data_IF_255358569286
#
_entry.id   IF_255358569286
#
_cell.length_a   1.000
_cell.length_b   1.000
_cell.length_c   1.000
_cell.angle_alpha   90.00
_cell.angle_beta   90.00
_cell.angle_gamma   90.00
#
_symmetry.space_group_name_H-M   'P 1'
#
loop_
_entity.id
_entity.type
_entity.pdbx_description
1 polymer ?
#
# COMPACT_ATOMS: atom_id res chain seq x y z
N UNK A 1 93.18 44.85 -56.12
CA UNK A 1 93.48 43.10 -57.14
C UNK A 1 92.31 41.80 -57.01
N UNK A 2 92.82 40.93 -57.58
CA UNK A 2 92.31 39.64 -57.73
C UNK A 2 92.89 39.09 -55.94
N UNK A 3 92.40 38.05 -54.81
CA UNK A 3 91.13 36.89 -54.79
C UNK A 3 90.75 36.32 -53.77
N UNK A 4 89.77 36.08 -54.33
CA UNK A 4 89.59 34.63 -53.25
C UNK A 4 90.35 33.89 -51.95
N UNK A 5 89.73 33.18 -50.87
CA UNK A 5 88.19 32.37 -50.54
C UNK A 5 89.00 31.62 -49.52
N UNK A 6 88.12 30.19 -48.34
CA UNK A 6 86.86 30.16 -48.15
C UNK A 6 86.72 29.61 -47.03
N UNK A 7 85.70 29.11 -46.49
CA UNK A 7 85.10 28.49 -45.17
C UNK A 7 85.31 28.65 -43.93
N UNK A 8 85.38 28.33 -42.37
CA UNK A 8 83.74 28.21 -42.40
C UNK A 8 83.49 27.60 -40.85
N UNK A 9 82.60 28.43 -40.57
CA UNK A 9 81.96 27.54 -39.34
C UNK A 9 80.48 27.75 -38.68
N UNK A 10 79.44 27.30 -38.36
CA UNK A 10 78.21 27.78 -38.08
C UNK A 10 77.70 27.20 -36.50
N UNK A 11 77.52 27.81 -35.90
CA UNK A 11 76.75 27.06 -35.15
C UNK A 11 75.45 28.71 -34.52
N UNK A 12 74.59 27.42 -34.32
CA UNK A 12 72.95 28.07 -34.02
C UNK A 12 72.73 28.33 -32.69
N UNK A 13 72.18 29.03 -31.85
CA UNK A 13 71.68 29.30 -30.59
C UNK A 13 70.02 28.83 -30.74
N UNK A 14 69.86 27.56 -30.66
CA UNK A 14 69.03 27.22 -29.95
C UNK A 14 68.05 27.78 -28.58
N UNK A 15 66.96 28.57 -28.54
CA UNK A 15 66.25 29.17 -27.60
C UNK A 15 65.09 28.11 -27.19
N UNK A 16 65.07 27.86 -25.74
CA UNK A 16 63.71 26.94 -25.59
C UNK A 16 63.14 27.18 -24.97
N UNK A 17 62.20 27.77 -25.38
CA UNK A 17 60.63 28.58 -25.69
C UNK A 17 59.98 27.96 -24.50
N UNK A 18 59.99 27.57 -23.32
CA UNK A 18 59.16 26.51 -22.25
C UNK A 18 57.86 27.47 -22.60
N UNK A 19 56.83 26.48 -22.97
CA UNK A 19 55.37 26.39 -22.84
C UNK A 19 54.85 26.04 -21.58
N UNK A 20 54.77 26.61 -20.15
CA UNK A 20 53.78 26.94 -19.14
C UNK A 20 52.46 26.10 -19.78
N UNK A 21 52.56 25.03 -19.69
CA UNK A 21 50.78 24.62 -19.58
C UNK A 21 49.89 25.11 -18.39
N UNK A 22 48.67 25.45 -18.49
CA UNK A 22 48.19 25.65 -17.29
C UNK A 22 48.12 24.72 -16.64
N UNK A 23 48.10 24.88 -15.16
CA UNK A 23 48.25 24.12 -14.32
C UNK A 23 47.07 23.42 -13.82
N UNK A 24 46.77 21.87 -14.61
CA UNK A 24 45.38 21.06 -13.83
C UNK A 24 45.25 21.01 -12.92
N UNK A 25 43.53 22.61 -12.39
CA UNK A 25 43.28 21.79 -11.36
C UNK A 25 42.84 20.76 -10.96
N UNK A 26 43.27 20.22 -9.67
CA UNK A 26 42.68 18.93 -9.20
C UNK A 26 41.61 19.38 -8.08
N UNK A 27 41.09 18.23 -9.37
CA UNK A 27 39.54 18.29 -8.51
C UNK A 27 39.43 17.89 -7.27
N UNK A 28 38.39 18.61 -6.44
CA UNK A 28 37.62 17.95 -4.84
C UNK A 28 37.44 16.64 -4.88
N UNK A 29 38.27 16.08 -3.58
CA UNK A 29 37.01 14.72 -3.48
C UNK A 29 35.83 15.16 -2.92
N UNK A 30 34.41 15.01 -3.82
CA UNK A 30 33.37 15.12 -2.97
C UNK A 30 32.83 14.72 -1.60
N UNK A 31 32.50 15.35 -0.72
CA UNK A 31 32.53 15.36 0.66
C UNK A 31 31.58 14.21 0.90
N UNK A 32 31.70 13.09 2.23
CA UNK A 32 30.84 12.10 2.30
C UNK A 32 29.73 12.44 3.39
N UNK A 33 29.90 13.31 3.56
CA UNK A 33 29.11 14.04 4.94
C UNK A 33 28.97 15.46 4.89
N UNK A 34 28.50 16.08 3.75
CA UNK A 34 28.14 17.66 3.47
C UNK A 34 27.03 17.80 4.71
N UNK A 35 26.88 19.32 5.15
CA UNK A 35 25.84 19.80 5.42
C UNK A 35 24.95 20.93 4.04
N UNK A 36 23.46 21.11 4.12
CA UNK A 36 22.89 21.98 3.19
C UNK A 36 24.13 23.27 2.87
N UNK A 37 23.80 23.33 1.65
CA UNK A 37 24.52 24.59 0.79
C UNK A 37 25.81 24.14 0.74
N UNK A 38 26.72 23.08 1.09
CA UNK A 38 28.25 22.69 0.56
C UNK A 38 28.37 22.96 -1.18
N UNK A 39 29.52 23.21 -1.31
CA UNK A 39 30.08 23.56 -2.91
C UNK A 39 31.52 22.81 -2.72
N UNK A 40 31.32 21.73 -3.89
CA UNK A 40 32.73 21.18 -4.48
C UNK A 40 32.84 21.14 -6.19
N UNK A 41 34.35 21.59 -6.18
CA UNK A 41 34.33 21.71 -7.62
C UNK A 41 35.16 20.57 -8.25
N UNK A 42 34.50 19.89 -9.16
CA UNK A 42 35.33 18.50 -9.93
C UNK A 42 35.15 18.43 -11.50
N UNK A 43 35.87 17.98 -11.92
CA UNK A 43 36.27 17.77 -13.54
C UNK A 43 34.78 17.31 -14.05
N UNK A 44 34.79 18.40 -15.23
CA UNK A 44 33.82 17.80 -15.66
C UNK A 44 33.23 16.14 -16.51
N UNK A 45 32.36 15.73 -16.32
CA UNK A 45 32.15 14.12 -17.16
C UNK A 45 31.90 13.65 -15.08
N UNK A 46 32.69 14.01 -14.37
CA UNK A 46 32.38 13.20 -13.26
C UNK A 46 30.82 12.81 -12.85
N UNK A 47 30.39 11.20 -12.48
CA UNK A 47 29.03 11.20 -12.07
C UNK A 47 28.34 12.25 -10.63
N UNK A 48 27.26 12.88 -10.91
CA UNK A 48 27.08 13.69 -9.79
C UNK A 48 26.64 12.68 -8.71
N UNK A 49 26.58 12.09 -7.42
CA UNK A 49 25.77 11.85 -6.34
C UNK A 49 24.58 12.31 -5.92
N UNK A 50 23.52 11.66 -5.55
CA UNK A 50 22.38 11.80 -4.81
C UNK A 50 22.57 13.01 -4.20
N UNK A 51 21.32 14.09 -4.21
CA UNK A 51 21.29 15.36 -3.34
C UNK A 51 22.37 16.47 -3.45
N UNK A 52 23.21 16.16 -4.95
CA UNK A 52 24.10 17.46 -5.22
C UNK A 52 23.32 17.73 -6.44
N UNK A 53 23.30 19.17 -6.93
CA UNK A 53 23.09 19.58 -8.42
C UNK A 53 24.45 20.33 -8.99
N UNK A 54 24.54 20.53 -10.47
CA UNK A 54 25.50 21.63 -11.16
C UNK A 54 24.92 23.30 -10.86
N UNK A 55 26.14 24.06 -9.99
CA UNK A 55 25.31 25.37 -10.07
C UNK A 55 26.16 26.51 -10.86
N UNK A 56 27.50 25.72 -11.34
CA UNK A 56 28.15 26.21 -12.84
C UNK A 56 28.98 25.30 -13.52
N UNK A 57 29.02 25.52 -14.75
CA UNK A 57 29.76 24.85 -15.75
C UNK A 57 30.71 25.82 -16.71
N UNK A 58 31.96 25.34 -17.38
CA UNK A 58 32.74 26.42 -17.50
C UNK A 58 33.27 25.65 -19.07
N UNK A 59 33.10 24.50 -19.25
CA UNK A 59 33.17 23.63 -20.18
C UNK A 59 34.34 22.22 -19.90
N UNK A 60 35.14 22.37 -18.41
CA UNK A 60 36.30 21.85 -17.88
C UNK A 60 35.90 21.38 -16.62
N UNK A 61 35.24 22.07 -15.70
CA UNK A 61 34.80 21.67 -14.47
C UNK A 61 33.21 22.02 -14.28
N UNK A 62 32.96 21.33 -13.29
CA UNK A 62 31.44 21.55 -12.61
C UNK A 62 31.39 21.91 -10.84
N UNK A 63 30.75 23.00 -10.72
CA UNK A 63 30.64 23.29 -9.43
C UNK A 63 29.12 22.54 -8.72
N UNK A 64 29.71 21.75 -7.89
CA UNK A 64 27.95 21.11 -7.48
C UNK A 64 28.10 22.11 -6.04
N UNK A 65 26.53 21.42 -6.05
CA UNK A 65 26.28 22.19 -4.56
C UNK A 65 24.97 21.02 -3.79
N UNK A 66 24.94 21.22 -2.77
CA UNK A 66 24.48 19.80 -1.84
C UNK A 66 23.27 20.09 -1.45
N UNK A 67 22.32 19.64 -1.57
CA UNK A 67 21.19 19.99 -1.44
C UNK A 67 19.98 19.57 -0.61
N UNK A 68 20.19 18.65 0.42
CA UNK A 68 19.83 17.75 1.68
C UNK A 68 19.89 18.79 2.51
N UNK A 69 18.47 18.47 3.30
CA UNK A 69 18.69 19.74 4.72
C UNK A 69 17.89 21.16 4.31
N UNK A 70 17.55 21.01 3.21
CA UNK A 70 16.70 22.13 2.59
C UNK A 70 15.50 22.86 2.95
N UNK A 71 15.20 24.45 3.17
CA UNK A 71 13.61 24.02 3.92
C UNK A 71 13.09 24.68 2.90
N UNK A 72 11.55 24.51 3.02
CA UNK A 72 10.45 25.19 2.27
C UNK A 72 10.72 26.87 1.69
N UNK A 73 10.47 26.29 -0.01
CA UNK A 73 11.41 27.92 -0.81
C UNK A 73 12.73 28.45 -0.70
N UNK A 74 13.90 27.36 -0.30
CA UNK A 74 15.28 27.50 -0.68
C UNK A 74 15.21 27.55 -2.34
N UNK A 75 16.11 28.52 -2.25
CA UNK A 75 15.74 28.09 -4.18
C UNK A 75 17.72 28.07 -4.90
N UNK A 76 17.90 27.99 -5.64
CA UNK A 76 19.23 27.61 -6.62
C UNK A 76 18.96 27.55 -8.04
N UNK A 77 20.23 28.09 -8.38
CA UNK A 77 20.39 28.46 -9.79
C UNK A 77 21.31 26.90 -10.28
N UNK A 78 20.74 26.20 -11.39
CA UNK A 78 21.25 25.84 -12.00
C UNK A 78 21.93 25.46 -12.91
N UNK A 79 22.73 24.60 -13.87
CA UNK A 79 22.67 24.27 -14.96
C UNK A 79 21.76 23.74 -15.48
N UNK A 80 21.53 24.10 -17.01
CA UNK A 80 20.62 23.03 -18.09
C UNK A 80 20.26 21.37 -17.80
N UNK A 81 21.68 20.95 -17.68
CA UNK A 81 22.07 19.95 -17.32
C UNK A 81 22.20 18.73 -16.23
N UNK A 82 21.94 20.08 -15.12
CA UNK A 82 21.79 19.34 -13.20
C UNK A 82 20.87 18.20 -13.94
N UNK A 83 20.59 17.57 -12.70
CA UNK A 83 19.65 16.43 -12.15
C UNK A 83 19.07 17.24 -11.47
N UNK A 84 17.71 17.45 -11.05
CA UNK A 84 16.47 17.91 -10.51
C UNK A 84 16.40 16.98 -8.85
N UNK A 85 16.94 17.22 -7.81
CA UNK A 85 16.54 16.34 -7.08
C UNK A 85 15.23 16.43 -6.35
N UNK A 86 14.91 15.05 -5.76
CA UNK A 86 13.88 14.89 -5.10
C UNK A 86 12.77 15.88 -4.07
N UNK A 87 11.43 16.29 -4.65
CA UNK A 87 10.88 17.70 -3.78
C UNK A 87 11.79 19.21 -4.16
N UNK A 88 12.16 19.30 -5.30
CA UNK A 88 12.66 20.80 -6.09
C UNK A 88 11.95 20.45 -7.69
N UNK A 89 11.72 21.63 -7.81
CA UNK A 89 10.44 22.00 -8.96
C UNK A 89 11.14 23.27 -10.10
N UNK A 90 11.20 23.49 -10.87
CA UNK A 90 12.02 24.17 -11.67
C UNK A 90 10.68 25.30 -11.45
N UNK A 91 11.44 26.57 -10.94
CA UNK A 91 10.30 27.89 -10.88
C UNK A 91 10.94 29.13 -12.05
N UNK A 92 12.30 29.01 -12.50
CA UNK A 92 12.76 30.02 -13.32
C UNK A 92 13.34 29.50 -14.32
N UNK A 93 13.40 30.06 -15.82
CA UNK A 93 14.71 29.88 -16.34
C UNK A 93 15.44 30.68 -16.45
N UNK A 94 16.58 30.59 -16.42
CA UNK A 94 17.87 31.40 -16.22
C UNK A 94 18.52 32.13 -17.55
N UNK A 95 18.25 32.97 -18.08
CA UNK A 95 18.91 33.46 -19.87
C UNK A 95 20.69 33.37 -19.51
N UNK A 96 21.02 33.14 -18.22
CA UNK A 96 22.86 32.79 -18.02
C UNK A 96 22.42 31.37 -18.55
N UNK A 97 23.39 31.00 -19.27
CA UNK A 97 23.74 29.14 -20.06
C UNK A 97 22.70 28.29 -20.15
N UNK A 98 21.37 29.21 -20.30
CA UNK A 98 20.56 28.57 -20.38
C UNK A 98 20.14 27.65 -19.44
N UNK A 99 20.39 28.17 -18.11
CA UNK A 99 20.01 27.18 -16.62
C UNK A 99 18.68 27.50 -16.22
N UNK A 100 18.37 26.88 -15.16
CA UNK A 100 17.04 26.83 -14.49
C UNK A 100 17.17 27.64 -12.68
N UNK A 101 16.45 28.17 -12.67
CA UNK A 101 15.92 28.50 -10.82
C UNK A 101 15.13 26.99 -10.32
N UNK A 102 15.90 26.58 -9.48
CA UNK A 102 14.94 25.24 -8.70
C UNK A 102 14.35 25.69 -7.35
N UNK A 103 13.39 25.07 -7.43
CA UNK A 103 12.90 25.64 -5.73
C UNK A 103 12.57 24.55 -5.16
N UNK A 104 12.68 24.36 -3.28
CA UNK A 104 12.58 23.23 -2.58
C UNK A 104 10.91 23.30 -2.14
N UNK A 105 9.99 22.12 -2.22
CA UNK A 105 8.89 22.44 -1.79
C UNK A 105 8.59 21.59 -0.31
N UNK A 106 9.63 20.71 -0.11
CA UNK A 106 9.45 20.24 1.27
C UNK A 106 9.30 20.96 2.12
N UNK A 107 8.36 20.74 3.54
CA UNK A 107 8.20 21.24 4.49
C UNK A 107 6.94 22.25 4.30
N UNK A 108 6.27 22.26 3.20
CA UNK A 108 5.51 23.36 2.62
C UNK A 108 3.82 23.02 3.63
N UNK A 109 3.29 24.30 4.11
CA UNK A 109 1.82 24.15 4.85
C UNK A 109 0.95 24.05 4.16
N UNK A 110 -0.34 23.65 4.79
CA UNK A 110 -1.54 23.29 3.46
C UNK A 110 -2.04 25.01 2.85
N UNK A 111 -2.57 25.07 1.30
CA UNK A 111 -2.63 25.78 0.85
C UNK A 111 -0.97 26.74 0.19
N UNK A 112 -0.23 26.41 0.54
CA UNK A 112 1.09 27.04 0.18
C UNK A 112 1.18 26.90 -1.36
N UNK A 113 1.77 27.68 -1.82
CA UNK A 113 1.91 28.22 -3.57
C UNK A 113 3.23 28.19 -4.31
N UNK A 114 3.95 27.77 -5.74
CA UNK A 114 4.71 28.12 -5.77
C UNK A 114 4.20 28.18 -7.33
N UNK A 115 5.22 29.19 -7.99
CA UNK A 115 4.79 29.15 -9.69
C UNK A 115 6.19 28.25 -9.77
N UNK A 116 5.82 27.62 -11.19
CA UNK A 116 6.59 26.72 -11.89
C UNK A 116 6.80 26.68 -13.51
N UNK A 117 7.93 26.27 -13.83
CA UNK A 117 7.77 26.00 -15.21
C UNK A 117 6.97 25.30 -15.75
N UNK A 118 6.78 25.12 -17.02
CA UNK A 118 5.95 24.06 -17.82
C UNK A 118 6.22 22.98 -18.44
N UNK A 119 7.65 22.52 -17.54
CA UNK A 119 8.46 20.99 -18.25
C UNK A 119 9.12 21.24 -16.75
N UNK A 120 8.37 21.58 -15.93
CA UNK A 120 8.37 21.10 -14.10
C UNK A 120 7.58 19.83 -13.98
N UNK A 121 8.23 18.78 -12.93
CA UNK A 121 7.41 17.46 -12.54
C UNK A 121 6.39 18.54 -11.40
N UNK A 122 5.34 17.64 -11.01
CA UNK A 122 4.33 18.06 -9.89
C UNK A 122 4.47 16.88 -8.74
N UNK A 123 5.16 17.69 -7.83
CA UNK A 123 5.18 16.84 -6.45
C UNK A 123 4.15 16.39 -6.09
N UNK A 124 4.58 15.48 -5.18
CA UNK A 124 3.29 14.65 -4.29
C UNK A 124 2.74 15.22 -3.65
N UNK A 125 1.28 15.45 -3.37
CA UNK A 125 0.20 16.29 -2.63
C UNK A 125 0.76 17.82 -2.97
N UNK A 126 0.71 17.85 -3.81
CA UNK A 126 0.75 19.57 -4.94
C UNK A 126 -0.59 19.56 -6.59
N UNK A 127 -0.87 19.96 -6.83
CA UNK A 127 -2.00 20.39 -7.33
C UNK A 127 -1.54 21.67 -8.25
N UNK A 128 -2.13 21.51 -10.00
CA UNK A 128 -2.38 22.70 -10.73
C UNK A 128 -3.29 23.55 -10.24
N UNK A 129 -3.27 24.95 -9.95
CA UNK A 129 -4.20 25.90 -9.85
C UNK A 129 -4.43 26.94 -10.98
N UNK A 130 -3.65 27.50 -11.37
CA UNK A 130 -3.67 28.40 -12.39
C UNK A 130 -2.90 28.10 -13.60
N UNK A 131 -2.64 28.82 -14.98
CA UNK A 131 -2.32 28.58 -15.98
C UNK A 131 -0.92 30.16 -16.50
N UNK A 132 -0.09 30.37 -16.80
CA UNK A 132 0.20 31.52 -16.73
C UNK A 132 0.66 31.83 -18.63
N UNK A 133 0.54 32.89 -19.39
CA UNK A 133 0.61 33.28 -20.68
C UNK A 133 2.17 32.89 -21.16
N UNK A 134 3.21 32.74 -20.14
CA UNK A 134 4.51 31.75 -20.78
C UNK A 134 4.59 30.38 -20.70
N UNK A 135 3.17 29.74 -20.28
CA UNK A 135 3.21 28.65 -20.04
C UNK A 135 3.88 28.03 -18.87
N UNK A 136 3.82 28.70 -17.84
CA UNK A 136 4.22 28.15 -16.71
C UNK A 136 2.93 27.55 -15.84
N UNK A 137 2.88 27.45 -14.74
CA UNK A 137 1.88 26.83 -13.91
C UNK A 137 1.81 28.02 -12.76
N UNK A 138 0.81 27.90 -11.36
CA UNK A 138 0.68 27.81 -10.56
C UNK A 138 0.24 25.99 -10.10
N UNK A 139 1.30 25.52 -8.99
CA UNK A 139 0.56 24.90 -8.08
C UNK A 139 0.41 24.87 -6.52
N UNK A 140 -0.28 24.12 -5.80
CA UNK A 140 -0.79 24.45 -4.25
C UNK A 140 -0.52 23.30 -3.47
N UNK A 141 0.10 23.26 -2.54
CA UNK A 141 0.02 22.11 -1.51
C UNK A 141 -1.20 21.56 -1.03
N UNK A 142 -1.57 20.48 -1.03
CA UNK A 142 -3.28 19.82 -0.88
C UNK A 142 -2.97 19.03 0.93
N UNK A 143 -1.89 18.56 0.94
CA UNK A 143 -1.57 18.07 2.29
C UNK A 143 -1.74 18.69 3.72
N UNK A 144 -2.83 18.44 4.33
CA UNK A 144 -3.38 19.12 5.97
C UNK A 144 -4.26 19.58 5.62
N UNK A 145 -5.37 19.37 4.20
CA UNK A 145 -6.32 19.98 4.26
C UNK A 145 -7.56 19.45 5.37
N UNK A 146 -8.42 20.28 5.90
CA UNK A 146 -9.74 19.64 6.61
C UNK A 146 -11.10 19.07 6.02
N UNK A 147 -12.07 17.95 6.43
CA UNK A 147 -13.28 17.73 5.38
C UNK A 147 -13.78 18.41 5.23
N UNK A 148 -14.43 18.21 3.70
CA UNK A 148 -15.29 19.39 3.15
C UNK A 148 -13.99 20.23 2.75
N UNK A 149 -12.81 20.51 2.72
CA UNK A 149 -11.90 21.56 2.27
C UNK A 149 -11.95 21.51 0.81
N UNK A 150 -11.88 23.04 -0.21
CA UNK A 150 -12.25 22.73 -1.77
C UNK A 150 -11.07 23.57 -2.25
N UNK A 151 -10.61 23.02 -3.59
CA UNK A 151 -9.78 23.50 -4.30
C UNK A 151 -10.16 23.09 -5.43
N UNK A 152 -9.96 24.47 -6.27
CA UNK A 152 -10.48 24.63 -7.80
C UNK A 152 -8.45 24.44 -8.31
N UNK A 153 -8.71 23.14 -9.33
CA UNK A 153 -7.72 22.75 -10.44
C UNK A 153 -7.58 23.00 -11.70
N UNK A 154 -6.94 22.86 -12.26
CA UNK A 154 -6.94 23.00 -14.25
C UNK A 154 -7.34 21.48 -14.25
N UNK A 155 -8.05 21.32 -15.19
CA UNK A 155 -8.46 19.73 -15.38
C UNK A 155 -6.94 19.00 -16.37
N UNK A 156 -5.78 19.27 -15.99
CA UNK A 156 -4.33 18.42 -16.25
C UNK A 156 -4.04 18.05 -14.72
N UNK A 157 -4.26 18.95 -14.09
CA UNK A 157 -3.84 18.69 -12.49
C UNK A 157 -4.05 17.35 -12.02
N UNK A 158 -3.10 16.51 -11.77
CA UNK A 158 -3.38 14.74 -10.83
C UNK A 158 -4.40 15.22 -9.71
N UNK A 159 -5.39 14.23 -9.17
CA UNK A 159 -6.18 14.58 -7.96
C UNK A 159 -5.72 13.61 -7.10
N UNK A 160 -5.27 14.32 -6.29
CA UNK A 160 -4.34 13.67 -4.55
C UNK A 160 -5.20 12.55 -4.07
N UNK A 161 -4.49 11.47 -3.28
CA UNK A 161 -5.24 10.87 -2.56
C UNK A 161 -6.30 11.61 -1.46
N UNK A 162 -7.44 11.15 -0.88
CA UNK A 162 -9.01 11.46 -0.38
C UNK A 162 -9.53 12.67 -1.31
N UNK A 163 -9.08 13.24 -2.33
CA UNK A 163 -9.79 14.49 -2.88
C UNK A 163 -10.76 13.77 -3.78
N UNK A 164 -12.09 14.37 -4.05
CA UNK A 164 -13.11 13.91 -5.33
C UNK A 164 -13.45 15.19 -6.29
N UNK A 165 -13.46 14.38 -7.24
CA UNK A 165 -13.91 16.16 -8.29
C UNK A 165 -15.62 16.05 -7.85
N UNK A 166 -15.76 17.19 -8.06
CA UNK A 166 -17.45 17.42 -7.34
C UNK A 166 -17.89 18.39 -8.26
N UNK A 167 -17.24 19.46 -9.12
CA UNK A 167 -17.99 20.00 -10.31
C UNK A 167 -16.96 20.36 -11.41
N UNK A 168 -17.67 20.06 -12.41
CA UNK A 168 -16.58 20.33 -14.00
C UNK A 168 -16.85 21.45 -14.64
N UNK A 169 -15.84 22.34 -14.88
CA UNK A 169 -15.89 23.54 -15.50
C UNK A 169 -15.39 23.37 -16.98
N UNK A 170 -14.69 22.04 -17.28
CA UNK A 170 -14.29 21.89 -18.94
C UNK A 170 -12.97 21.66 -18.80
N UNK A 171 -12.35 22.91 -18.25
CA UNK A 171 -10.75 23.75 -18.41
C UNK A 171 -10.42 22.87 -16.95
N UNK A 172 -11.45 23.27 -16.07
CA UNK A 172 -10.92 23.18 -14.36
C UNK A 172 -11.71 21.96 -13.58
N UNK A 173 -11.43 21.71 -12.51
CA UNK A 173 -12.51 20.90 -11.57
C UNK A 173 -12.59 21.69 -10.40
N UNK A 174 -13.62 21.53 -9.59
CA UNK A 174 -13.40 21.89 -8.33
C UNK A 174 -13.11 20.12 -7.66
N UNK A 175 -12.34 19.66 -6.34
CA UNK A 175 -12.10 18.89 -5.92
C UNK A 175 -12.98 19.68 -4.72
N UNK A 176 -13.06 18.19 -3.59
CA UNK A 176 -13.31 18.32 -2.38
C UNK A 176 -12.27 17.20 -1.10
N UNK A 177 -12.13 17.29 -0.48
CA UNK A 177 -10.98 16.45 0.43
C UNK A 177 -12.51 15.74 1.90
N UNK A 178 -12.78 14.37 1.24
CA UNK A 178 -13.25 13.21 1.96
C UNK A 178 -13.18 12.62 3.06
N UNK A 179 -11.79 12.75 3.85
CA UNK A 179 -11.43 11.80 4.72
C UNK A 179 -11.28 12.47 5.61
N UNK A 180 -11.65 12.08 6.84
CA UNK A 180 -11.28 12.58 8.49
C UNK A 180 -13.10 11.94 9.34
N UNK A 181 -13.79 13.09 8.78
CA UNK A 181 -14.97 13.24 9.70
C UNK A 181 -15.96 12.90 9.04
N UNK A 182 -16.23 12.40 7.87
CA UNK A 182 -17.79 12.29 7.33
C UNK A 182 -18.69 11.05 8.49
N UNK A 183 -19.74 11.14 8.04
CA UNK A 183 -20.63 10.36 9.12
C UNK A 183 -21.59 9.92 8.66
N UNK A 184 -21.94 8.33 9.27
CA UNK A 184 -22.57 7.33 9.07
C UNK A 184 -23.99 7.76 7.71
N UNK A 185 -24.16 7.41 6.93
CA UNK A 185 -24.85 7.84 5.57
C UNK A 185 -24.70 9.24 5.34
N UNK A 186 -23.92 10.12 5.30
CA UNK A 186 -23.75 11.08 4.96
C UNK A 186 -23.46 11.11 3.33
N UNK A 187 -23.70 12.13 2.41
CA UNK A 187 -23.67 11.90 1.08
C UNK A 187 -23.10 13.04 0.43
N UNK A 188 -22.71 13.01 -0.93
CA UNK A 188 -21.85 13.79 -1.90
C UNK A 188 -22.20 13.26 -3.03
N UNK A 189 -22.63 14.39 -3.96
CA UNK A 189 -22.11 14.49 -5.45
C UNK A 189 -20.71 14.25 -5.85
N UNK A 190 -20.34 13.80 -6.91
CA UNK A 190 -19.15 13.40 -7.56
C UNK A 190 -19.44 13.04 -9.31
N UNK A 191 -18.38 13.89 -10.40
CA UNK A 191 -18.41 13.47 -11.63
C UNK A 191 -18.37 12.13 -11.54
N UNK A 192 -19.00 11.36 -12.62
CA UNK A 192 -18.60 10.24 -13.32
C UNK A 192 -16.92 9.40 -13.31
N UNK A 193 -16.00 10.44 -13.41
CA UNK A 193 -15.14 9.74 -13.35
C UNK A 193 -14.09 9.89 -12.34
N UNK A 194 -14.89 10.68 -11.21
CA UNK A 194 -13.99 10.90 -9.85
C UNK A 194 -13.35 9.44 -9.05
N UNK A 195 -12.77 9.46 -8.56
CA UNK A 195 -12.38 8.16 -7.52
C UNK A 195 -13.39 8.62 -6.14
N UNK A 196 -13.59 7.29 -5.64
CA UNK A 196 -14.48 7.15 -4.93
C UNK A 196 -13.47 6.86 -3.57
N UNK A 197 -13.34 7.67 -2.81
CA UNK A 197 -13.01 7.24 -1.42
C UNK A 197 -12.97 6.69 -0.68
N UNK A 198 -11.94 5.76 0.39
CA UNK A 198 -12.41 4.57 0.82
C UNK A 198 -13.28 4.89 2.09
N UNK A 199 -14.25 3.51 2.41
CA UNK A 199 -15.10 3.72 3.15
C UNK A 199 -16.32 4.60 2.65
N UNK A 200 -16.49 5.06 1.16
CA UNK A 200 -17.73 5.72 0.39
C UNK A 200 -17.98 4.34 -0.68
N UNK A 201 -19.13 4.00 -1.09
CA UNK A 201 -20.35 3.21 -1.97
C UNK A 201 -21.04 4.44 -2.84
N UNK A 202 -20.97 4.07 -3.86
CA UNK A 202 -21.99 4.31 -4.89
C UNK A 202 -23.30 4.27 -5.28
N UNK A 203 -24.37 5.21 -4.55
CA UNK A 203 -25.64 4.48 -4.34
C UNK A 203 -27.05 5.48 -5.42
N UNK A 204 -26.58 6.43 -6.56
CA UNK A 204 -27.13 6.50 -7.53
C UNK A 204 -26.52 7.09 -8.55
N UNK A 205 -26.75 7.21 -9.59
CA UNK A 205 -26.06 7.72 -10.81
C UNK A 205 -27.08 8.76 -11.69
N UNK A 206 -26.82 9.84 -12.18
CA UNK A 206 -27.89 10.81 -12.87
C UNK A 206 -26.96 11.14 -14.24
N UNK A 207 -27.23 10.20 -15.06
CA UNK A 207 -26.98 10.36 -16.33
C UNK A 207 -27.13 11.85 -17.44
N UNK A 208 -27.73 12.77 -16.52
CA UNK A 208 -28.05 13.98 -16.95
C UNK A 208 -27.34 15.03 -16.67
N UNK A 209 -26.30 14.98 -15.71
CA UNK A 209 -25.07 15.61 -15.42
C UNK A 209 -24.03 14.53 -15.64
N UNK A 210 -24.00 13.10 -15.74
CA UNK A 210 -22.89 12.09 -15.53
C UNK A 210 -22.11 12.31 -13.82
N UNK A 211 -22.86 12.01 -13.17
CA UNK A 211 -22.57 12.05 -11.43
C UNK A 211 -23.33 10.46 -11.13
N UNK A 212 -22.46 10.76 -9.97
CA UNK A 212 -22.79 10.02 -8.97
C UNK A 212 -22.81 10.25 -7.82
N UNK A 213 -24.10 9.51 -7.30
CA UNK A 213 -24.02 10.03 -5.50
C UNK A 213 -23.57 8.92 -5.07
N UNK A 214 -22.54 9.40 -4.10
CA UNK A 214 -21.74 8.48 -3.44
C UNK A 214 -22.17 8.05 -1.63
N UNK A 215 -22.55 7.82 -0.65
CA UNK A 215 -22.29 7.34 0.88
C UNK A 215 -21.48 6.96 1.43
N UNK A 216 -21.10 7.05 2.64
CA UNK A 216 -20.45 6.88 3.53
C UNK A 216 -20.64 5.98 4.58
N UNK A 217 -19.99 4.75 4.66
CA UNK A 217 -20.43 3.21 5.43
C UNK A 217 -19.73 3.15 6.24
N UNK A 218 -18.96 4.45 7.04
CA UNK A 218 -18.20 4.29 8.47
C UNK A 218 -19.01 4.48 9.48
N UNK A 219 -18.67 4.08 10.60
CA UNK A 219 -20.10 4.54 12.10
C UNK A 219 -21.38 3.78 11.67
N UNK A 220 -20.93 2.84 11.07
CA UNK A 220 -22.33 1.83 10.42
C UNK A 220 -22.75 0.97 12.04
N UNK A 221 -23.78 0.47 12.36
CA UNK A 221 -23.51 -0.47 13.57
C UNK A 221 -24.31 -1.73 12.71
N UNK A 222 -24.46 -2.61 13.68
CA UNK A 222 -24.60 -4.46 13.36
C UNK A 222 -26.17 -4.25 12.77
N UNK A 223 -26.45 -4.91 11.34
CA UNK A 223 -27.40 -4.86 10.69
C UNK A 223 -27.96 -3.66 10.22
N UNK A 224 -27.18 -2.77 10.11
CA UNK A 224 -27.37 -1.27 9.08
C UNK A 224 -27.51 -1.71 7.78
N UNK A 225 -28.05 -1.64 6.42
CA UNK A 225 -28.24 -1.88 5.47
C UNK A 225 -27.99 -0.24 4.22
N UNK A 226 -27.76 -0.64 3.22
CA UNK A 226 -27.47 0.41 2.43
C UNK A 226 -27.60 0.00 1.01
N UNK A 227 -28.50 1.07 -0.09
CA UNK A 227 -28.84 0.17 -1.54
C UNK A 227 -27.51 1.32 -2.06
N UNK A 228 -26.70 -0.13 -2.89
CA UNK A 228 -26.49 0.33 -3.80
C UNK A 228 -26.31 0.04 -5.39
N UNK A 229 -25.69 0.94 -6.18
CA UNK A 229 -26.09 0.14 -7.93
C UNK A 229 -24.81 -1.00 -7.95
N UNK A 230 -24.95 -1.23 -9.13
CA UNK A 230 -24.14 -2.45 -9.59
C UNK A 230 -23.01 -2.40 -9.94
N UNK A 231 -22.40 -1.42 -10.48
CA UNK A 231 -20.44 -1.09 -10.34
C UNK A 231 -20.10 -0.05 -9.26
N UNK A 232 -20.58 -0.45 -8.04
CA UNK A 232 -20.65 0.09 -6.68
C UNK A 232 -19.38 -0.79 -5.85
N UNK A 233 -17.99 -0.46 -5.27
CA UNK A 233 -17.67 -1.42 -4.46
C UNK A 233 -18.01 -1.92 -3.52
N UNK A 234 -18.57 -2.67 -2.58
CA UNK A 234 -18.64 -3.58 -1.41
C UNK A 234 -17.41 -3.41 -0.26
N UNK A 235 -17.78 -2.29 0.88
CA UNK A 235 -16.77 -2.29 1.72
C UNK A 235 -16.52 -3.37 2.60
N UNK A 236 -15.21 -3.70 3.27
CA UNK A 236 -15.04 -4.37 4.39
C UNK A 236 -16.10 -4.76 5.77
N UNK A 237 -16.57 -5.60 5.84
CA UNK A 237 -17.60 -6.00 6.97
C UNK A 237 -18.84 -5.71 5.93
N UNK A 238 -19.14 -6.18 5.02
CA UNK A 238 -20.41 -5.23 4.43
C UNK A 238 -20.84 -6.82 3.37
N UNK A 239 -21.89 -7.45 3.53
CA UNK A 239 -22.64 -8.44 2.42
C UNK A 239 -23.64 -8.41 1.78
N UNK A 240 -23.95 -9.08 0.81
CA UNK A 240 -24.69 -8.84 -0.25
C UNK A 240 -26.17 -9.44 -0.26
N UNK A 241 -26.97 -9.03 0.56
CA UNK A 241 -28.50 -9.28 1.05
C UNK A 241 -29.34 -9.61 0.23
N UNK A 242 -29.77 -8.53 -0.68
CA UNK A 242 -30.72 -8.56 -1.83
C UNK A 242 -30.52 -7.92 -2.94
N UNK A 243 -31.10 -8.34 -3.87
CA UNK A 243 -30.64 -7.88 -5.79
C UNK A 243 -32.00 -7.05 -5.93
N UNK A 244 -31.55 -5.52 -6.34
CA UNK A 244 -32.57 -4.58 -6.24
C UNK A 244 -33.06 -4.54 -8.02
N UNK A 245 -34.27 -4.64 -8.30
CA UNK A 245 -34.75 -4.94 -9.37
C UNK A 245 -34.32 -4.02 -10.12
N UNK A 246 -33.55 -2.97 -10.13
CA UNK A 246 -32.78 -2.19 -11.16
C UNK A 246 -31.51 -2.15 -11.43
N UNK A 247 -31.25 -3.44 -10.83
CA UNK A 247 -29.80 -4.06 -10.92
C UNK A 247 -28.93 -3.41 -10.00
N UNK A 248 -29.69 -2.67 -9.21
CA UNK A 248 -28.55 -2.39 -7.85
C UNK A 248 -28.65 -3.61 -6.61
N UNK A 249 -28.00 -3.29 -5.57
CA UNK A 249 -27.47 -4.38 -4.70
C UNK A 249 -28.23 -3.89 -3.54
N UNK A 250 -28.72 -4.65 -2.14
CA UNK A 250 -28.46 -4.21 -0.91
C UNK A 250 -27.53 -4.55 -0.29
N UNK A 251 -26.80 -4.28 0.21
CA UNK A 251 -25.98 -4.64 1.36
C UNK A 251 -26.14 -4.08 3.10
N UNK A 252 -25.42 -5.02 3.70
CA UNK A 252 -25.54 -4.82 5.21
C UNK A 252 -24.14 -5.22 6.05
N UNK A 253 -24.34 -4.37 6.72
CA UNK A 253 -23.12 -4.81 8.16
C UNK A 253 -22.92 -5.83 9.05
N UNK A 254 -21.99 -6.15 9.22
CA UNK A 254 -21.82 -7.48 9.75
C UNK A 254 -21.07 -7.40 10.78
N UNK A 255 -20.52 -6.86 11.40
CA UNK A 255 -19.45 -6.45 11.97
C UNK A 255 -20.46 -6.13 13.39
N UNK A 256 -19.69 -6.56 15.04
CA UNK A 256 -20.53 -6.36 15.94
C UNK A 256 -21.96 -7.53 15.96
N UNK A 257 -21.90 -8.36 15.11
CA UNK A 257 -22.50 -10.03 15.43
C UNK A 257 -22.60 -10.38 16.35
N UNK A 258 -23.61 -11.30 17.07
CA UNK A 258 -23.44 -12.12 18.29
C UNK A 258 -22.83 -13.94 17.54
N UNK A 259 -22.50 -14.56 18.45
CA UNK A 259 -22.79 -16.18 18.38
C UNK A 259 -23.72 -16.68 17.74
N UNK A 260 -23.67 -17.59 16.64
CA UNK A 260 -25.06 -17.99 15.99
C UNK A 260 -25.90 -16.88 15.25
N UNK A 261 -25.40 -15.74 14.95
CA UNK A 261 -26.45 -14.90 14.51
C UNK A 261 -26.31 -14.75 13.50
N UNK A 262 -27.31 -14.82 12.19
CA UNK A 262 -27.41 -15.35 11.11
C UNK A 262 -28.29 -14.20 9.90
N UNK A 263 -27.42 -13.93 8.75
CA UNK A 263 -27.88 -13.08 7.36
C UNK A 263 -28.22 -14.10 6.38
N UNK A 264 -29.30 -14.07 5.80
CA UNK A 264 -29.23 -14.64 4.41
C UNK A 264 -28.45 -13.87 3.23
N UNK A 265 -27.91 -14.26 2.98
CA UNK A 265 -26.83 -13.56 1.72
C UNK A 265 -27.41 -13.74 0.34
N UNK A 266 -26.86 -13.03 -1.07
CA UNK A 266 -27.05 -13.34 -2.67
C UNK A 266 -25.85 -14.24 -2.95
N UNK A 267 -25.92 -14.60 -4.30
CA UNK A 267 -25.23 -15.61 -4.98
C UNK A 267 -23.92 -14.50 -5.13
N UNK A 268 -22.72 -14.94 -5.12
CA UNK A 268 -21.49 -13.99 -4.92
C UNK A 268 -21.01 -12.83 -4.22
N UNK A 269 -21.98 -12.85 -2.92
CA UNK A 269 -21.54 -11.82 -1.99
C UNK A 269 -20.46 -12.58 -1.13
N UNK A 270 -19.41 -11.66 -1.04
CA UNK A 270 -18.56 -11.57 0.13
C UNK A 270 -18.99 -12.44 1.30
N UNK A 271 -17.92 -13.55 1.68
CA UNK A 271 -18.13 -14.40 3.08
C UNK A 271 -17.12 -13.37 3.92
N UNK A 272 -17.71 -12.56 5.26
CA UNK A 272 -17.02 -12.13 6.23
C UNK A 272 -15.89 -13.16 7.12
N UNK A 273 -14.52 -12.20 7.73
CA UNK A 273 -13.89 -13.25 8.39
C UNK A 273 -15.23 -13.58 9.69
N UNK A 274 -15.00 -15.15 10.55
CA UNK A 274 -15.41 -15.92 11.70
C UNK A 274 -17.02 -16.03 11.06
N UNK A 275 -17.68 -16.09 9.58
CA UNK A 275 -18.80 -16.39 9.19
C UNK A 275 -18.36 -17.65 8.09
N UNK A 276 -19.46 -18.78 8.60
CA UNK A 276 -19.62 -19.82 7.89
C UNK A 276 -20.99 -20.11 7.10
N UNK A 277 -20.47 -21.13 6.16
CA UNK A 277 -22.11 -21.52 5.29
C UNK A 277 -23.04 -22.08 6.03
N UNK A 278 -23.93 -22.33 6.12
CA UNK A 278 -24.83 -23.20 7.05
C UNK A 278 -26.00 -24.05 6.29
N UNK A 279 -26.33 -23.13 5.05
CA UNK A 279 -27.65 -23.39 4.01
C UNK A 279 -27.13 -22.53 2.55
N UNK A 280 -27.93 -23.57 1.74
CA UNK A 280 -28.28 -23.19 0.30
C UNK A 280 -29.73 -22.57 0.78
N UNK A 281 -30.01 -21.58 -0.01
CA UNK A 281 -31.81 -21.05 0.09
C UNK A 281 -31.73 -21.44 -1.33
N UNK A 282 -33.26 -21.45 -1.77
CA UNK A 282 -33.62 -22.12 -2.94
C UNK A 282 -33.47 -20.76 -4.47
N UNK A 283 -32.91 -19.27 -4.14
CA UNK A 283 -33.03 -18.75 -4.79
C UNK A 283 -31.32 -18.62 -5.30
N UNK A 284 -30.65 -19.64 -4.59
CA UNK A 284 -29.26 -19.91 -5.50
C UNK A 284 -28.14 -18.31 -4.20
N UNK A 285 -28.59 -18.32 -3.14
CA UNK A 285 -27.99 -17.37 -1.92
C UNK A 285 -27.83 -18.53 -1.44
N UNK A 286 -27.25 -18.14 0.05
CA UNK A 286 -26.76 -18.86 1.23
C UNK A 286 -27.32 -18.11 2.41
N UNK A 287 -27.54 -18.83 3.57
CA UNK A 287 -27.07 -18.29 5.05
C UNK A 287 -26.22 -18.25 5.44
N UNK A 288 -25.47 -17.49 5.46
CA UNK A 288 -24.11 -16.95 6.61
C UNK A 288 -24.47 -17.37 8.23
N UNK A 289 -23.70 -17.84 9.21
CA UNK A 289 -23.82 -17.53 10.51
C UNK A 289 -22.37 -17.33 11.14
N UNK A 290 -22.43 -16.46 12.28
CA UNK A 290 -21.17 -15.87 12.80
C UNK A 290 -20.52 -17.18 13.92
N UNK A 291 -19.33 -17.57 14.10
CA UNK A 291 -19.18 -18.33 15.00
C UNK A 291 -18.07 -17.64 16.08
N UNK A 292 -17.68 -16.92 15.90
CA UNK A 292 -16.82 -15.96 16.79
C UNK A 292 -17.91 -15.88 17.99
N UNK A 293 -17.11 -16.17 19.78
CA UNK A 293 -17.49 -16.53 20.85
C UNK A 293 -18.30 -18.09 21.41
N UNK A 294 -18.02 -18.98 20.37
CA UNK A 294 -18.22 -20.17 20.51
C UNK A 294 -17.81 -20.99 22.29
N UNK A 295 -18.63 -21.76 22.54
CA UNK A 295 -18.06 -22.64 23.86
C UNK A 295 -17.46 -23.80 22.95
N UNK A 296 -16.46 -24.41 24.30
CA UNK A 296 -16.24 -25.92 24.23
C UNK A 296 -16.81 -26.39 23.89
N UNK A 297 -16.59 -27.70 22.32
CA UNK A 297 -17.66 -28.42 21.94
C UNK A 297 -18.75 -28.08 21.56
N UNK A 298 -18.88 -26.51 21.21
CA UNK A 298 -20.00 -25.93 20.00
C UNK A 298 -20.24 -26.67 19.06
N UNK A 299 -21.36 -27.30 18.47
CA UNK A 299 -21.20 -27.84 16.97
C UNK A 299 -22.44 -26.65 16.23
N UNK A 300 -22.05 -26.90 14.45
CA UNK A 300 -22.79 -25.97 13.81
C UNK A 300 -22.75 -27.52 12.71
N UNK A 301 -23.74 -27.05 11.60
CA UNK A 301 -23.96 -28.00 10.47
C UNK A 301 -23.56 -26.87 9.36
N UNK A 302 -22.65 -27.37 8.38
CA UNK A 302 -21.84 -26.42 7.57
C UNK A 302 -21.88 -27.02 5.98
N UNK A 303 -22.49 -26.40 5.02
CA UNK A 303 -22.41 -26.68 3.51
C UNK A 303 -20.81 -27.08 2.86
N UNK A 304 -21.14 -28.06 2.01
CA UNK A 304 -19.42 -28.71 1.41
C UNK A 304 -18.36 -27.54 1.56
N UNK A 305 -19.26 -26.76 0.58
CA UNK A 305 -18.43 -24.98 0.51
C UNK A 305 -17.99 -24.40 1.37
N UNK A 306 -18.41 -24.55 2.46
CA UNK A 306 -17.75 -23.52 3.78
C UNK A 306 -16.65 -23.48 3.94
N UNK A 307 -15.77 -21.95 4.31
CA UNK A 307 -14.94 -21.57 4.86
C UNK A 307 -15.07 -22.69 6.17
N UNK A 308 -14.16 -23.53 6.95
CA UNK A 308 -13.77 -23.75 8.50
C UNK A 308 -12.92 -22.90 9.28
N UNK A 309 -13.40 -21.70 10.11
CA UNK A 309 -12.88 -21.04 10.73
C UNK A 309 -11.82 -21.23 11.90
N UNK A 310 -10.77 -21.13 12.23
CA UNK A 310 -9.50 -21.35 12.96
C UNK A 310 -10.51 -21.53 14.47
N UNK A 311 -9.97 -23.12 15.16
CA UNK A 311 -10.36 -23.69 16.09
C UNK A 311 -11.39 -24.37 16.08
N UNK A 312 -12.07 -24.62 14.77
CA UNK A 312 -13.01 -25.49 14.23
C UNK A 312 -12.45 -26.89 13.46
N UNK A 313 -12.95 -27.85 13.66
CA UNK A 313 -13.06 -29.44 13.09
C UNK A 313 -13.81 -29.98 12.37
N UNK A 314 -14.23 -30.98 11.48
CA UNK A 314 -14.69 -31.46 10.87
C UNK A 314 -14.94 -32.75 11.86
N UNK A 315 -16.15 -32.79 12.20
CA UNK A 315 -16.52 -34.26 12.95
C UNK A 315 -17.09 -35.09 12.47
N UNK A 316 -18.11 -34.88 11.67
CA UNK A 316 -18.84 -36.06 10.57
C UNK A 316 -18.79 -34.76 9.30
N UNK A 317 -19.56 -35.88 8.14
CA UNK A 317 -19.62 -35.66 6.86
C UNK A 317 -21.67 -35.99 6.73
N UNK A 318 -22.29 -34.57 6.36
CA UNK A 318 -23.50 -34.78 6.84
C UNK A 318 -24.36 -35.33 5.38
N UNK A 319 -25.17 -36.38 5.34
CA UNK A 319 -25.47 -36.47 4.49
C UNK A 319 -26.12 -36.37 2.93
N UNK A 320 -26.41 -34.71 3.42
CA UNK A 320 -26.38 -33.97 2.14
C UNK A 320 -25.37 -33.67 1.57
N UNK A 321 -24.08 -33.86 1.75
CA UNK A 321 -23.18 -33.52 1.05
C UNK A 321 -22.45 -32.27 2.04
N UNK A 322 -22.69 -31.69 3.23
CA UNK A 322 -22.45 -31.26 3.67
C UNK A 322 -21.31 -31.29 4.84
N UNK A 323 -20.69 -30.61 6.03
CA UNK A 323 -20.27 -31.05 7.55
C UNK A 323 -21.06 -30.58 8.18
N UNK A 324 -20.53 -31.74 9.89
CA UNK A 324 -20.72 -31.03 11.02
C UNK A 324 -19.16 -30.36 11.49
N UNK A 325 -19.21 -29.40 12.22
CA UNK A 325 -17.63 -28.64 13.01
C UNK A 325 -18.21 -29.16 14.39
N UNK A 326 -17.09 -28.94 14.86
CA UNK A 326 -16.76 -28.72 16.56
C UNK A 326 -15.94 -27.89 16.71
N UNK A 327 -16.24 -26.87 17.46
CA UNK A 327 -15.44 -26.34 18.56
C UNK A 327 -14.21 -26.79 19.42
N UNK A 328 -13.38 -26.43 19.01
CA UNK A 328 -11.67 -27.33 19.82
C UNK A 328 -11.60 -25.84 21.06
N UNK A 329 -11.68 -24.78 20.65
CA UNK A 329 -11.20 -23.79 21.77
C UNK A 329 -12.01 -23.72 22.95
N UNK A 330 -11.18 -23.88 24.29
CA UNK A 330 -11.45 -23.72 25.71
C UNK A 330 -10.95 -25.54 26.18
N UNK A 331 -10.75 -25.93 25.60
CA UNK A 331 -10.02 -27.35 25.84
C UNK A 331 -9.13 -27.78 27.37
N UNK A 332 -9.22 -28.61 27.91
CA UNK A 332 -8.13 -29.15 29.15
C UNK A 332 -7.00 -29.97 28.45
N UNK A 333 -5.79 -29.88 29.13
CA UNK A 333 -5.31 -30.96 28.99
C UNK A 333 -5.47 -32.53 28.85
N UNK A 334 -5.27 -33.16 27.86
CA UNK A 334 -5.65 -34.44 27.14
C UNK A 334 -7.34 -34.27 26.84
N UNK A 335 -8.02 -33.23 26.84
CA UNK A 335 -9.33 -33.41 26.27
C UNK A 335 -8.99 -34.06 24.58
N UNK A 336 -9.92 -35.01 24.64
CA UNK A 336 -10.02 -35.72 23.47
C UNK A 336 -11.13 -35.68 22.70
N UNK A 337 -11.54 -35.61 21.21
CA UNK A 337 -12.25 -35.38 19.91
C UNK A 337 -11.66 -36.01 18.56
N UNK A 338 -12.95 -37.00 18.60
CA UNK A 338 -12.87 -37.67 16.87
C UNK A 338 -13.70 -36.75 15.41
N UNK A 339 -12.31 -36.77 14.68
CA UNK A 339 -12.55 -35.52 13.73
C UNK A 339 -12.33 -36.99 12.10
N UNK A 340 -12.92 -36.21 10.90
CA UNK A 340 -12.86 -37.05 9.86
C UNK A 340 -11.77 -36.69 8.88
N UNK A 341 -11.25 -37.49 7.97
CA UNK A 341 -10.19 -37.25 7.33
C UNK A 341 -10.31 -36.25 6.56
N UNK A 342 -9.20 -35.11 6.95
CA UNK A 342 -8.86 -34.17 6.01
C UNK A 342 -9.30 -33.05 6.81
N UNK A 343 -10.35 -33.21 8.34
CA UNK A 343 -9.90 -31.79 8.89
C UNK A 343 -8.94 -31.24 9.17
N UNK A 344 -8.84 -29.92 9.61
CA UNK A 344 -7.58 -29.12 10.28
C UNK A 344 -7.53 -29.95 11.30
N UNK A 345 -5.80 -29.83 11.87
CA UNK A 345 -5.58 -30.23 13.22
C UNK A 345 -4.98 -28.77 14.09
N UNK A 346 -6.18 -28.18 14.86
CA UNK A 346 -5.94 -26.66 15.42
C UNK A 346 -4.28 -26.83 16.11
N UNK A 347 -4.11 -25.70 16.56
CA UNK A 347 -2.54 -25.67 17.35
C UNK A 347 -2.85 -25.88 18.61
N UNK A 348 -2.24 -26.87 19.48
CA UNK A 348 -2.07 -27.85 20.60
C UNK A 348 -2.89 -28.60 20.51
N UNK A 349 -3.33 -29.05 19.54
CA UNK A 349 -3.80 -30.57 18.80
C UNK A 349 -2.93 -31.71 18.46
N UNK A 350 -3.28 -33.24 18.79
CA UNK A 350 -2.15 -33.73 18.05
C UNK A 350 -2.77 -35.15 17.50
N UNK A 351 -2.89 -36.09 16.77
CA UNK A 351 -3.73 -37.48 16.32
C UNK A 351 -2.69 -38.24 17.22
N UNK A 352 -3.98 -39.01 17.82
CA UNK A 352 -3.22 -39.73 19.00
C UNK A 352 -3.86 -41.39 18.42
N UNK A 353 -4.86 -42.00 17.74
CA UNK A 353 -5.69 -42.72 17.36
C UNK A 353 -6.37 -42.41 15.41
N UNK A 354 -6.57 -43.38 15.18
CA UNK A 354 -6.95 -43.70 13.94
C UNK A 354 -7.77 -44.82 13.86
N UNK A 355 -8.74 -45.12 13.12
CA UNK A 355 -10.14 -45.64 13.09
C UNK A 355 -9.71 -47.25 12.11
N UNK A 356 -8.78 -46.62 11.30
CA UNK A 356 -8.91 -47.62 9.99
C UNK A 356 -9.87 -47.66 9.17
N UNK A 357 -10.74 -46.37 8.84
CA UNK A 357 -11.69 -46.07 8.10
C UNK A 357 -11.69 -44.72 7.81
N UNK A 358 -10.62 -44.04 8.08
CA UNK A 358 -10.30 -42.85 8.27
C UNK A 358 -10.96 -41.47 8.83
N UNK A 359 -11.28 -42.26 9.97
CA UNK A 359 -11.46 -40.90 11.44
C UNK A 359 -9.93 -41.23 12.33
N UNK A 360 -9.97 -39.92 12.76
CA UNK A 360 -8.85 -39.40 13.97
C UNK A 360 -9.65 -39.45 14.91
N UNK A 361 -8.82 -39.54 16.52
CA UNK A 361 -8.66 -38.44 17.70
C UNK A 361 -7.74 -37.97 17.86
N UNK A 362 -8.06 -36.65 18.05
CA UNK A 362 -6.80 -35.72 18.45
C UNK A 362 -7.60 -35.60 19.95
N UNK A 363 -6.33 -35.00 20.47
CA UNK A 363 -5.72 -35.05 21.74
C UNK A 363 -5.18 -33.97 22.24
N UNK A 364 -5.68 -32.60 23.55
CA UNK A 364 -4.89 -31.80 22.99
C UNK A 364 -3.58 -31.39 24.61
N UNK A 365 -2.98 -30.68 24.30
CA UNK A 365 -1.66 -30.99 24.63
C UNK A 365 -1.27 -30.02 25.71
N UNK A 366 -1.72 -28.80 25.29
CA UNK A 366 -1.78 -27.41 26.56
C UNK A 366 -2.09 -27.58 28.01
N UNK A 367 -1.39 -27.39 28.55
CA UNK A 367 -0.94 -27.51 30.02
C UNK A 367 -0.42 -28.70 30.50
N UNK A 368 0.55 -29.21 29.74
CA UNK A 368 0.88 -30.27 29.80
C UNK A 368 2.28 -30.03 31.38
N UNK A 369 2.57 -30.84 31.92
CA UNK A 369 3.90 -30.99 32.49
C UNK A 369 4.73 -31.27 32.71
N UNK A 370 6.18 -31.01 32.74
CA UNK A 370 7.78 -31.05 32.24
C UNK A 370 7.43 -33.03 32.49
N UNK A 371 8.13 -33.61 31.65
CA UNK A 371 7.75 -34.94 31.29
C UNK A 371 7.00 -35.84 31.37
N UNK A 372 5.29 -34.90 31.18
CA UNK A 372 4.24 -35.78 30.92
C UNK A 372 4.46 -35.96 29.37
N UNK A 373 4.42 -37.83 28.87
CA UNK A 373 4.29 -38.19 27.93
C UNK A 373 2.87 -38.68 26.91
N UNK A 374 3.05 -38.57 25.54
CA UNK A 374 1.58 -38.85 24.68
C UNK A 374 2.38 -39.67 23.74
N UNK A 375 1.70 -40.70 23.10
CA UNK A 375 1.51 -41.59 22.18
C UNK A 375 0.83 -40.64 21.02
N UNK A 376 1.70 -40.31 19.92
CA UNK A 376 1.20 -39.88 18.11
C UNK A 376 1.21 -40.68 17.21
N UNK A 377 0.32 -40.48 16.57
CA UNK A 377 0.38 -41.28 15.07
C UNK A 377 1.72 -40.37 14.42
N UNK A 378 2.36 -40.82 13.17
CA UNK A 378 3.46 -40.62 12.20
C UNK A 378 3.32 -39.38 12.11
N UNK A 379 2.32 -38.87 11.38
CA UNK A 379 1.99 -37.76 10.69
C UNK A 379 1.49 -36.80 11.41
N UNK A 380 1.42 -36.74 12.81
CA UNK A 380 0.80 -36.05 13.57
C UNK A 380 1.61 -34.71 13.48
N UNK A 381 1.19 -33.26 13.97
CA UNK A 381 1.78 -32.24 14.15
C UNK A 381 2.93 -32.41 15.49
N UNK A 382 4.09 -32.36 16.00
CA UNK A 382 4.81 -32.11 17.30
C UNK A 382 4.31 -30.96 17.75
N UNK A 383 3.87 -30.32 18.86
CA UNK A 383 3.51 -29.22 19.26
C UNK A 383 4.45 -28.31 20.10
N UNK A 384 4.50 -27.31 20.02
CA UNK A 384 5.95 -26.20 21.03
C UNK A 384 6.25 -27.07 22.52
N UNK A 385 7.17 -27.17 22.68
CA UNK A 385 7.58 -27.42 24.10
C UNK A 385 7.30 -29.16 24.43
N UNK A 386 7.03 -29.85 22.95
CA UNK A 386 7.19 -31.36 22.98
C UNK A 386 8.45 -31.72 21.88
N UNK A 387 9.11 -33.16 22.66
CA UNK A 387 10.17 -33.67 21.93
C UNK A 387 9.63 -35.14 21.72
N UNK A 388 10.53 -35.55 20.71
CA UNK A 388 9.84 -37.21 20.14
C UNK A 388 11.04 -37.46 21.26
N UNK A 389 10.39 -39.01 21.74
CA UNK A 389 11.84 -39.82 23.32
C UNK A 389 11.58 -41.13 22.71
N UNK A 390 10.39 -41.48 22.31
CA UNK A 390 10.73 -43.03 21.57
C UNK A 390 9.71 -43.34 20.37
N UNK A 391 10.42 -44.31 19.64
CA UNK A 391 9.59 -44.36 17.65
C UNK A 391 9.17 -46.25 18.38
N UNK A 392 7.95 -46.02 18.11
CA UNK A 392 7.64 -47.52 17.95
C UNK A 392 7.49 -48.08 16.45
N UNK A 393 7.91 -47.72 15.52
CA UNK A 393 7.48 -48.09 14.08
C UNK A 393 6.99 -47.37 13.13
N UNK A 394 6.71 -47.58 11.95
CA UNK A 394 5.98 -46.68 10.66
C UNK A 394 5.11 -46.02 10.77
N UNK A 395 4.34 -46.30 12.43
CA UNK A 395 3.10 -45.51 12.80
C UNK A 395 2.94 -44.89 13.56
N UNK A 396 3.54 -44.97 14.69
CA UNK A 396 3.31 -43.91 16.13
C UNK A 396 4.83 -43.73 16.78
N UNK A 397 4.97 -42.62 17.51
CA UNK A 397 5.90 -42.17 18.42
C UNK A 397 5.24 -41.68 19.28
N UNK A 398 6.39 -42.17 20.51
CA UNK A 398 6.01 -40.94 21.88
C UNK A 398 6.97 -39.95 22.13
N UNK A 399 5.73 -38.42 22.26
CA UNK A 399 6.37 -37.35 22.43
C UNK A 399 6.39 -37.20 24.19
N UNK A 400 7.48 -36.50 24.88
CA UNK A 400 7.43 -35.84 25.99
C UNK A 400 7.69 -34.10 26.00
N UNK A 401 6.90 -34.00 27.07
CA UNK A 401 6.53 -32.01 27.27
C UNK A 401 8.06 -31.74 28.03
N UNK A 402 8.68 -30.83 27.23
CA UNK A 402 10.38 -30.48 27.82
C UNK A 402 9.74 -28.60 27.97
N UNK A 403 9.18 -28.33 28.01
CA UNK A 403 9.12 -26.93 28.24
C UNK A 403 9.01 -26.34 29.80
#
# INVERSE_FOLDING_TARGET
MKKKSIVSALCVLFFSMLLALPARVSADAIPTDPTYGTTVTVTSGTNIPEGWVITYYDGIIYRLTYTVGASYRDTFNIEANSPIPAGWVLTYANGINDGYEITYTGGASYRSTIDILANSEIPEGWVLTDAYGNGGYRIMYTVGAGYRDTIDILANSPIPAGWVTTTDYGNSYRITYMVGEASYRETMTIVSESPVPAGWVRIYYNSYNDTYVITYTGGASYRDTIDIIANSTIPAGWVLTYANGNGGYRIMYTVGAGYRDTIDIIANSPIPEGWILTYANGSGGYRIMYTVGAGYRDTIDIIANSPIPAGWVLIYANGNGGYRIMYTGGASYRDTMDIIANSPIPAGWVLTYADGNGGYRITYTVGASYGDTMDIIANSPIPEGWVVTENYGNSSFQITYTG
#
